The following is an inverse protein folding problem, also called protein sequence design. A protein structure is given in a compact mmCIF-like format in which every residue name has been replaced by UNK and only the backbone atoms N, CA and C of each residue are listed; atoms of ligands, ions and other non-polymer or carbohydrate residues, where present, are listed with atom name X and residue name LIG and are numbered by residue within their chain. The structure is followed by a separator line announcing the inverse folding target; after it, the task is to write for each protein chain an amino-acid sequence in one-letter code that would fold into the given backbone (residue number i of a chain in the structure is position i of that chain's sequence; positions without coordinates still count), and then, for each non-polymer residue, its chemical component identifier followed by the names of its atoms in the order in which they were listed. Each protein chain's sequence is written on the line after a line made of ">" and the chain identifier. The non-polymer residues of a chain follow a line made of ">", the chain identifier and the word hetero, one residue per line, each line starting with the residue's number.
data_IF_283653994782
#
_entry.id   IF_283653994782
#
_cell.length_a   1.000
_cell.length_b   1.000
_cell.length_c   1.000
_cell.angle_alpha   90.00
_cell.angle_beta   90.00
_cell.angle_gamma   90.00
#
_symmetry.space_group_name_H-M   'P 1'
#
loop_
_entity.id
_entity.type
_entity.pdbx_description
1 polymer ?
#
# COMPACT_ATOMS: atom_id res chain seq x y z
N UNK A 1 -10.96 -5.20 -6.27
CA UNK A 1 -10.61 -4.10 -5.04
C UNK A 1 -11.08 -4.07 -4.06
N UNK A 2 -10.36 -4.95 -2.90
CA UNK A 2 -10.90 -5.06 -1.59
C UNK A 2 -11.41 -3.60 -0.90
N UNK A 3 -12.21 -3.78 -0.14
CA UNK A 3 -12.73 -3.10 0.87
C UNK A 3 -11.87 -2.37 2.09
N UNK A 4 -10.54 -2.27 1.78
CA UNK A 4 -9.95 -1.44 2.82
C UNK A 4 -10.32 0.25 3.43
N UNK A 5 -11.48 0.28 2.48
CA UNK A 5 -11.79 1.67 2.85
C UNK A 5 -13.19 1.54 3.31
N UNK A 6 -14.07 2.75 3.50
CA UNK A 6 -15.02 2.81 3.62
C UNK A 6 -16.03 3.09 2.08
N UNK A 7 -17.00 3.00 2.08
CA UNK A 7 -18.09 3.45 1.00
C UNK A 7 -18.05 4.59 0.19
N UNK A 8 -17.28 5.56 1.25
CA UNK A 8 -17.31 7.50 0.68
C UNK A 8 -16.23 7.03 0.05
N UNK A 9 -15.27 5.85 -0.07
CA UNK A 9 -14.29 6.28 -1.26
C UNK A 9 -14.71 5.43 -2.56
N UNK A 10 -15.68 4.64 -2.76
CA UNK A 10 -16.05 4.04 -4.00
C UNK A 10 -16.79 5.24 -5.25
N UNK A 11 -16.10 5.10 -6.54
CA UNK A 11 -16.66 6.04 -7.39
C UNK A 11 -17.46 4.92 -8.18
N UNK A 12 -18.59 4.95 -8.34
CA UNK A 12 -19.15 4.34 -9.12
C UNK A 12 -18.68 3.69 -10.67
N UNK A 13 -18.59 2.50 -11.30
CA UNK A 13 -18.19 1.93 -12.34
C UNK A 13 -16.60 2.48 -12.30
N UNK A 14 -15.99 3.16 -11.56
CA UNK A 14 -14.26 3.20 -11.26
C UNK A 14 -13.84 2.07 -11.94
N UNK A 15 -13.68 1.20 -11.15
CA UNK A 15 -13.23 -0.77 -10.99
C UNK A 15 -13.11 -1.30 -12.29
N UNK A 16 -13.92 -0.71 -13.39
CA UNK A 16 -13.78 -1.26 -14.93
C UNK A 16 -12.90 -0.62 -15.28
N UNK A 17 -11.89 0.31 -14.93
CA UNK A 17 -10.81 0.64 -15.75
C UNK A 17 -9.76 0.63 -14.79
N UNK A 18 -9.62 1.17 -13.84
CA UNK A 18 -8.59 1.59 -12.86
C UNK A 18 -9.21 1.21 -11.10
N UNK A 19 -8.38 1.14 -10.49
CA UNK A 19 -8.25 0.49 -9.16
C UNK A 19 -7.08 1.88 -8.50
N UNK A 20 -7.10 2.10 -7.31
CA UNK A 20 -6.27 2.92 -6.61
C UNK A 20 -4.37 2.62 -6.93
N UNK A 21 -4.49 1.49 -6.75
CA UNK A 21 -3.03 0.64 -7.06
C UNK A 21 -2.38 1.13 -8.25
N UNK A 22 -3.78 1.31 -9.27
CA UNK A 22 -3.30 2.26 -10.63
C UNK A 22 -2.82 3.72 -10.95
N UNK A 23 -3.45 4.07 -9.63
CA UNK A 23 -3.72 5.56 -9.46
C UNK A 23 -2.34 5.80 -8.94
N UNK A 24 -1.63 4.91 -7.83
CA UNK A 24 -0.81 5.24 -7.16
C UNK A 24 0.67 4.64 -7.87
N UNK A 25 0.52 3.41 -8.74
CA UNK A 25 1.75 3.67 -10.17
C UNK A 25 1.69 4.54 -10.56
N UNK A 26 0.58 4.88 -10.93
CA UNK A 26 0.75 6.37 -12.44
C UNK A 26 1.25 7.95 -11.72
N UNK A 27 1.79 7.51 -10.19
CA UNK A 27 2.51 8.66 -9.75
C UNK A 27 4.13 8.67 -10.23
N UNK A 28 4.28 7.57 -10.94
CA UNK A 28 6.07 7.68 -10.87
C UNK A 28 5.84 8.46 -12.13
N UNK A 29 7.61 8.83 -12.15
CA UNK A 29 8.86 9.00 -11.64
C UNK A 29 8.32 9.95 -9.92
N UNK A 30 7.18 10.18 -9.71
CA UNK A 30 6.96 11.45 -8.49
C UNK A 30 7.40 10.42 -7.17
N UNK A 31 8.23 11.02 -6.17
CA UNK A 31 8.47 10.72 -4.99
C UNK A 31 6.76 10.10 -4.37
N UNK A 32 7.36 8.75 -4.03
CA UNK A 32 6.35 8.50 -2.66
C UNK A 32 6.24 7.22 -1.63
N UNK A 33 5.57 7.50 -0.44
CA UNK A 33 5.53 6.60 0.19
C UNK A 33 4.14 5.77 0.51
N UNK A 34 4.31 4.60 0.92
CA UNK A 34 3.94 4.22 1.55
C UNK A 34 3.63 3.48 3.01
N UNK A 35 3.19 4.37 4.08
CA UNK A 35 3.51 3.66 5.64
C UNK A 35 2.63 3.13 6.26
N UNK A 36 1.66 2.76 5.65
CA UNK A 36 0.41 2.08 6.72
C UNK A 36 -0.12 0.09 6.45
N UNK A 37 0.91 -0.15 5.72
CA UNK A 37 0.44 -1.30 5.40
C UNK A 37 -0.26 -1.29 3.82
N UNK A 38 -1.01 -2.63 3.66
CA UNK A 38 -1.80 -2.62 2.46
C UNK A 38 -1.50 -4.03 1.90
N UNK A 39 -2.44 -4.09 1.20
CA UNK A 39 -2.81 -5.45 0.86
C UNK A 39 -1.59 -5.80 -0.25
N UNK A 40 -1.20 -7.00 -0.01
CA UNK A 40 0.56 -7.44 -0.83
C UNK A 40 0.30 -7.47 -2.38
N UNK A 41 -1.26 -7.28 -2.53
CA UNK A 41 -1.71 -7.16 -4.51
C UNK A 41 -1.34 -5.71 -4.53
N UNK A 42 -1.79 -4.93 -3.90
CA UNK A 42 -1.70 -3.13 -4.51
C UNK A 42 -0.07 -2.71 -4.10
N UNK A 43 0.64 -3.53 -3.20
CA UNK A 43 2.21 -2.77 -3.32
C UNK A 43 2.89 -3.14 -4.53
N UNK A 44 2.25 -4.64 -4.41
CA UNK A 44 3.45 -4.83 -5.92
C UNK A 44 2.85 -4.68 -7.04
N UNK A 45 2.07 -4.46 -7.27
CA UNK A 45 1.32 -3.41 -8.36
C UNK A 45 2.14 -2.06 -8.47
N UNK A 46 2.11 -1.36 -7.20
CA UNK A 46 2.90 -0.07 -7.06
C UNK A 46 4.35 -0.28 -7.47
N UNK A 47 4.91 -1.12 -7.08
CA UNK A 47 6.16 -1.21 -6.72
C UNK A 47 6.94 -1.61 -8.42
N UNK A 48 5.74 -2.41 -9.37
CA UNK A 48 6.00 -2.56 -10.83
C UNK A 48 5.77 -1.74 -11.54
N UNK A 49 5.00 -0.80 -11.29
CA UNK A 49 4.48 0.86 -11.91
C UNK A 49 5.75 1.54 -11.82
N UNK A 50 6.66 1.66 -10.33
CA UNK A 50 8.01 2.54 -10.76
C UNK A 50 8.94 1.66 -11.01
N UNK A 51 8.86 0.21 -11.53
CA UNK A 51 10.69 -0.33 -12.01
C UNK A 51 10.18 -0.22 -13.15
N UNK A 52 8.82 -0.10 -14.33
CA UNK A 52 8.85 0.04 -15.41
C UNK A 52 9.25 1.62 -15.51
N UNK A 53 9.72 1.95 -15.08
CA UNK A 53 9.58 3.27 -15.56
C UNK A 53 11.50 3.94 -14.67
N UNK A 54 12.45 2.71 -14.33
CA UNK A 54 13.23 3.08 -13.22
C UNK A 54 13.27 3.52 -12.26
N UNK A 55 12.41 4.20 -11.46
CA UNK A 55 11.64 5.19 -10.64
C UNK A 55 11.71 4.35 -9.04
N UNK A 56 12.47 2.99 -8.82
CA UNK A 56 12.37 2.07 -7.97
C UNK A 56 12.51 3.16 -6.47
N UNK A 57 14.20 3.52 -6.80
CA UNK A 57 14.55 4.55 -5.64
C UNK A 57 13.51 5.59 -4.83
N UNK A 58 12.69 6.15 -6.10
CA UNK A 58 11.66 6.93 -5.07
C UNK A 58 10.75 6.55 -4.78
N UNK A 59 10.19 5.40 -4.49
CA UNK A 59 9.77 4.46 -3.49
C UNK A 59 9.82 4.01 -2.66
N UNK A 60 9.07 4.62 -1.79
CA UNK A 60 9.22 3.73 -0.59
C UNK A 60 8.41 3.05 0.16
N UNK A 61 8.39 1.72 0.86
CA UNK A 61 7.50 0.87 1.28
C UNK A 61 8.18 0.71 2.41
N UNK A 62 7.22 1.00 3.44
CA UNK A 62 7.47 0.83 4.79
C UNK A 62 6.24 -0.11 5.78
N UNK A 63 7.15 -1.05 6.23
CA UNK A 63 5.91 -1.94 6.63
C UNK A 63 5.61 -2.11 8.32
N UNK A 64 4.27 -2.17 8.56
CA UNK A 64 4.80 -2.27 9.86
C UNK A 64 5.96 -3.53 10.66
N UNK A 65 6.55 -3.28 11.83
CA UNK A 65 7.42 -4.43 12.58
C UNK A 65 7.40 -5.98 12.19
N UNK A 66 5.73 -6.10 12.79
CA UNK A 66 5.38 -7.32 12.64
C UNK A 66 5.55 -8.16 11.44
N UNK A 67 5.43 -6.74 10.19
CA UNK A 67 5.55 -7.56 8.78
C UNK A 67 6.83 -7.33 8.28
N UNK A 68 7.66 -6.79 8.74
CA UNK A 68 8.92 -6.22 8.23
C UNK A 68 9.81 -7.63 7.53
N UNK A 69 9.96 -8.63 7.63
CA UNK A 69 10.35 -10.20 7.10
C UNK A 69 9.40 -10.38 5.93
N UNK A 70 9.82 -10.42 4.55
CA UNK A 70 8.60 -11.12 3.90
C UNK A 70 7.76 -12.06 4.14
N UNK A 71 8.60 -13.10 4.76
CA UNK A 71 7.98 -14.37 4.78
C UNK A 71 6.81 -14.08 6.02
N UNK A 72 6.55 -13.12 6.62
CA UNK A 72 5.03 -12.61 7.55
C UNK A 72 4.55 -12.26 7.06
N UNK A 73 4.56 -11.43 5.76
CA UNK A 73 3.80 -10.56 5.35
C UNK A 73 2.42 -12.01 4.24
N UNK A 74 1.39 -10.99 4.03
CA UNK A 74 -0.01 -12.12 3.55
C UNK A 74 0.55 -12.30 2.45
N UNK A 75 0.70 -13.80 2.11
CA UNK A 75 0.38 -14.21 0.84
C UNK A 75 -1.03 -14.69 -0.07
N UNK A 76 -1.86 -14.18 0.29
CA UNK A 76 -3.44 -13.79 -0.12
C UNK A 76 -3.44 -12.75 -0.88
N UNK A 77 -3.18 -12.84 -2.30
CA UNK A 77 -3.79 -11.80 -3.39
C UNK A 77 -4.94 -11.19 -3.55
N UNK A 78 -6.10 -11.80 -3.05
CA UNK A 78 -7.38 -11.99 -3.21
C UNK A 78 -8.10 -12.30 -1.72
N UNK A 79 -9.25 -11.47 -1.37
CA UNK A 79 -9.96 -11.65 -0.34
C UNK A 79 -10.48 -12.84 -0.18
N UNK A 80 -10.76 -13.94 0.49
CA UNK A 80 -11.70 -15.08 0.85
C UNK A 80 -13.03 -14.33 0.17
N UNK A 81 -14.19 -15.79 -0.16
CA UNK A 81 -15.56 -15.13 -1.11
C UNK A 81 -16.53 -14.68 0.38
N UNK A 82 -16.38 -15.13 1.19
CA UNK A 82 -16.96 -14.88 1.95
C UNK A 82 -16.60 -13.47 2.90
N UNK A 83 -15.95 -12.83 2.40
CA UNK A 83 -15.21 -11.46 3.03
C UNK A 83 -14.48 -11.81 4.17
N UNK A 84 -13.95 -10.86 4.54
CA UNK A 84 -12.80 -10.55 6.06
C UNK A 84 -13.40 -10.04 6.96
N UNK A 85 -13.38 -10.77 8.26
CA UNK A 85 -13.49 -10.33 9.69
C UNK A 85 -12.47 -9.15 9.72
N UNK A 86 -12.64 -8.52 10.96
CA UNK A 86 -11.68 -7.69 11.69
C UNK A 86 -10.40 -7.81 11.55
N UNK A 87 -9.94 -9.17 12.60
CA UNK A 87 -8.72 -9.81 12.44
C UNK A 87 -8.16 -10.10 11.03
N UNK A 88 -8.89 -10.99 10.35
CA UNK A 88 -8.37 -11.66 9.18
C UNK A 88 -8.23 -10.17 8.19
N UNK A 89 -8.74 -9.28 8.80
CA UNK A 89 -8.70 -8.00 7.99
C UNK A 89 -7.02 -7.38 7.72
N UNK A 90 -6.80 -7.39 9.19
CA UNK A 90 -5.39 -6.72 9.55
C UNK A 90 -3.90 -7.57 8.87
N UNK A 91 -4.37 -8.84 8.96
CA UNK A 91 -3.10 -9.84 8.42
C UNK A 91 -3.77 -9.75 6.99
N UNK A 92 -4.29 -9.75 6.07
CA UNK A 92 -4.35 -9.43 4.59
C UNK A 92 -3.83 -8.09 4.33
N UNK A 93 -4.05 -6.94 5.00
CA UNK A 93 -3.54 -5.58 4.65
C UNK A 93 -1.97 -5.33 5.47
N UNK A 94 -1.58 -6.50 6.04
CA UNK A 94 -0.31 -6.56 6.58
C UNK A 94 0.03 -5.33 7.50
N UNK A 95 -1.33 -4.84 8.10
CA UNK A 95 -1.19 -3.23 9.24
C UNK A 95 -1.60 -4.50 10.45
N UNK A 96 -0.77 -4.08 11.51
CA UNK A 96 -0.58 -4.09 12.76
C UNK A 96 -0.97 -2.83 14.09
N UNK A 97 -1.96 -2.02 13.32
CA UNK A 97 -2.42 -0.96 14.09
C UNK A 97 -3.79 -0.96 13.84
N UNK A 98 -4.68 -1.23 15.05
CA UNK A 98 -6.30 -0.91 15.22
C UNK A 98 -6.65 0.36 14.33
N UNK A 99 -6.00 1.68 14.48
CA UNK A 99 -6.30 3.09 14.26
C UNK A 99 -5.67 3.54 13.43
N UNK A 100 -5.96 4.60 12.72
CA UNK A 100 -4.78 5.46 11.30
C UNK A 100 -4.34 6.21 12.15
N UNK A 101 -2.87 6.05 12.61
CA UNK A 101 -1.97 6.82 13.24
C UNK A 101 -0.71 7.37 11.89
N UNK A 102 -0.38 8.43 11.81
CA UNK A 102 0.82 8.57 11.22
C UNK A 102 1.98 8.33 11.52
N UNK A 103 2.80 8.09 11.00
CA UNK A 103 3.98 7.48 11.09
C UNK A 103 4.91 8.18 10.81
N UNK A 104 6.10 9.43 11.26
CA UNK A 104 6.46 10.48 11.28
C UNK A 104 7.91 10.16 10.62
N UNK A 105 8.76 9.00 11.47
CA UNK A 105 9.80 8.65 10.87
C UNK A 105 10.61 8.29 9.17
N UNK A 106 9.17 7.37 9.12
CA UNK A 106 8.93 6.83 7.48
C UNK A 106 9.19 8.56 6.26
N UNK A 107 8.33 9.11 6.52
CA UNK A 107 8.11 10.41 5.89
C UNK A 107 8.73 11.50 6.20
N UNK A 108 9.65 11.70 7.21
CA UNK A 108 10.32 11.98 7.36
C UNK A 108 11.74 11.56 6.36
N UNK A 109 11.94 10.64 6.46
CA UNK A 109 13.21 9.61 5.52
C UNK A 109 12.68 10.44 4.28
N UNK A 110 11.77 9.91 3.88
CA UNK A 110 11.15 10.28 2.36
C UNK A 110 11.54 11.50 1.98
N UNK A 111 11.15 12.38 2.88
CA UNK A 111 11.56 14.25 3.04
C UNK A 111 12.90 14.11 2.42
N UNK A 112 13.74 14.15 3.21
CA UNK A 112 15.35 13.82 2.73
C UNK A 112 15.61 13.31 1.86
N UNK A 113 15.27 12.13 1.65
CA UNK A 113 15.82 12.14 0.31
C UNK A 113 15.34 12.64 -1.09
N UNK A 114 14.03 12.84 -0.79
CA UNK A 114 13.45 14.09 -1.84
C UNK A 114 13.93 15.19 -2.39
N UNK A 115 14.27 15.91 -1.13
CA UNK A 115 14.96 17.13 -1.21
C UNK A 115 16.68 17.27 -0.54
N UNK A 116 17.30 16.05 -0.79
CA UNK A 116 18.40 15.79 -0.75
C UNK A 116 19.30 16.52 0.23
N UNK A 117 18.50 15.96 1.70
CA UNK A 117 19.10 16.47 3.04
C UNK A 117 19.11 15.83 4.10
#
# INVERSE_FOLDING_TARGET
>A
MVNDVGAWHIVPGQYRYYDRSDLLAALAPKWLAMNEGGAQYYIDKVIRGYGVLGAEERLQVTHYPKYADPEDRSKTYLPPLGGLTADSYFEYTNTDAPDQSFREGPAIELLKKAFGI
#
